data_IF_249930150413
#
_entry.id   IF_249930150413
#
_cell.length_a   1.000
_cell.length_b   1.000
_cell.length_c   1.000
_cell.angle_alpha   90.00
_cell.angle_beta   90.00
_cell.angle_gamma   90.00
#
_symmetry.space_group_name_H-M   'P 1'
#
loop_
_entity.id
_entity.type
_entity.pdbx_description
1 polymer ?
#
# COMPACT_ATOMS: atom_id res chain seq x y z
N UNK A 1 4.30 -12.50 14.43
CA UNK A 1 3.82 -12.12 15.85
C UNK A 1 4.30 -10.60 15.35
N UNK A 2 5.53 -10.53 14.72
CA UNK A 2 6.72 -8.87 15.26
C UNK A 2 5.91 -8.19 14.40
N UNK A 3 5.56 -8.46 12.95
CA UNK A 3 5.08 -7.66 12.03
C UNK A 3 3.61 -6.80 12.79
N UNK A 4 3.19 -7.65 13.71
CA UNK A 4 2.06 -6.68 14.27
C UNK A 4 2.29 -5.61 15.23
N UNK A 5 3.52 -4.98 15.61
CA UNK A 5 3.73 -4.08 16.32
C UNK A 5 4.06 -2.73 15.56
N UNK A 6 4.02 -2.61 14.01
CA UNK A 6 3.47 -1.25 13.04
C UNK A 6 2.53 -0.35 13.39
N UNK A 7 3.02 0.92 13.72
CA UNK A 7 1.41 1.47 14.06
C UNK A 7 0.89 1.71 12.54
N UNK A 8 -0.45 2.39 12.62
CA UNK A 8 -1.04 3.01 11.44
C UNK A 8 -1.92 4.12 12.22
N UNK A 9 -1.90 4.18 13.23
CA UNK A 9 -2.13 5.34 13.94
C UNK A 9 -2.13 5.79 15.37
N UNK A 10 -1.98 7.21 15.51
CA UNK A 10 -1.64 8.34 16.47
C UNK A 10 -2.17 9.27 16.62
N UNK A 11 -2.74 9.77 18.39
CA UNK A 11 -3.52 10.78 18.28
C UNK A 11 -2.65 11.44 19.41
N UNK A 12 -1.04 11.23 19.15
CA UNK A 12 -0.39 12.08 20.14
C UNK A 12 -0.62 11.33 22.06
N UNK A 13 -1.43 10.69 22.16
CA UNK A 13 -1.25 10.04 23.81
C UNK A 13 -0.79 8.67 24.02
N UNK A 14 0.61 8.65 24.01
CA UNK A 14 1.48 7.91 24.16
C UNK A 14 0.83 6.45 24.58
N UNK A 15 -0.29 6.33 25.14
CA UNK A 15 -1.28 5.26 25.58
C UNK A 15 -2.03 4.51 24.33
N UNK A 16 -2.51 5.14 23.32
CA UNK A 16 -3.14 5.30 22.42
C UNK A 16 -2.96 5.42 20.77
N UNK A 17 -2.89 3.92 20.11
CA UNK A 17 -2.31 3.44 19.13
C UNK A 17 -3.32 2.50 18.44
N UNK A 18 -3.06 2.55 16.92
CA UNK A 18 -3.70 1.33 16.50
C UNK A 18 -2.56 0.50 15.92
N UNK A 19 -2.63 -0.62 15.92
CA UNK A 19 -1.30 -1.59 14.99
C UNK A 19 -2.24 -1.94 13.36
N UNK A 20 -0.95 -1.78 12.62
CA UNK A 20 -0.70 -1.95 11.23
C UNK A 20 -2.26 -2.62 10.31
N UNK A 21 -1.41 -4.02 11.60
CA UNK A 21 -2.52 -4.78 11.03
C UNK A 21 -4.21 -4.73 11.34
N UNK A 22 -4.54 -4.40 12.44
CA UNK A 22 -5.79 -4.65 12.86
C UNK A 22 -6.06 -2.83 11.63
N UNK A 23 -6.38 -1.94 11.66
CA UNK A 23 -5.83 -1.04 10.58
C UNK A 23 -6.72 -1.24 9.25
N UNK A 24 -5.63 -2.69 8.89
CA UNK A 24 -5.70 -3.49 7.20
C UNK A 24 -7.44 -4.07 7.29
N UNK A 25 -7.36 -4.85 8.37
CA UNK A 25 -8.68 -6.11 8.52
C UNK A 25 -10.02 -5.09 9.17
N UNK A 26 -9.46 -4.08 9.45
CA UNK A 26 -10.68 -3.00 10.24
C UNK A 26 -11.23 -2.36 8.82
N UNK A 27 -10.46 -1.97 7.68
CA UNK A 27 -10.58 -1.37 6.38
C UNK A 27 -11.10 -2.72 5.50
N UNK A 28 -10.88 -3.45 5.42
CA UNK A 28 -11.44 -4.77 4.44
C UNK A 28 -12.62 -4.96 5.29
N UNK A 29 -12.88 -5.66 6.41
CA UNK A 29 -14.32 -5.63 6.86
C UNK A 29 -15.27 -4.79 6.61
N UNK A 30 -15.10 -3.36 6.52
CA UNK A 30 -15.92 -2.33 6.34
C UNK A 30 -16.60 -2.44 5.02
N UNK A 31 -15.01 -2.77 4.12
CA UNK A 31 -15.55 -2.84 2.33
C UNK A 31 -16.33 -4.37 2.72
N UNK A 32 -16.24 -4.88 3.30
CA UNK A 32 -16.84 -6.17 2.91
C UNK A 32 -18.13 -5.74 3.20
N UNK A 33 -18.96 -5.57 4.33
CA UNK A 33 -20.02 -4.49 4.81
C UNK A 33 -20.95 -3.94 3.63
N UNK A 34 -19.61 -3.26 3.20
CA UNK A 34 -20.08 -2.14 2.06
C UNK A 34 -20.66 -2.85 0.75
N UNK A 35 -19.50 -4.00 0.06
CA UNK A 35 -20.08 -4.77 -1.06
C UNK A 35 -21.35 -5.37 -0.71
N UNK A 36 -22.10 -6.10 0.42
CA UNK A 36 -22.88 -6.46 0.50
C UNK A 36 -24.04 -6.08 1.05
N UNK A 37 -24.28 -4.59 1.65
CA UNK A 37 -24.86 -4.08 2.05
C UNK A 37 -25.42 -2.76 0.53
N UNK A 38 -24.26 -2.29 -0.03
CA UNK A 38 -24.34 -0.96 -0.40
C UNK A 38 -24.06 -0.63 -2.21
N UNK A 39 -23.19 -1.90 -2.72
CA UNK A 39 -22.89 -1.96 -4.11
C UNK A 39 -23.57 -3.37 -4.55
N UNK A 40 -24.41 -2.52 -5.76
CA UNK A 40 -25.90 -3.38 -6.76
C UNK A 40 -24.76 -4.15 -7.95
N UNK A 41 -25.40 -5.38 -8.12
CA UNK A 41 -24.60 -6.08 -9.49
C UNK A 41 -24.50 -4.94 -10.40
N UNK A 42 -25.23 -4.47 -10.97
CA UNK A 42 -25.23 -3.46 -12.02
C UNK A 42 -23.95 -2.16 -11.39
N UNK A 43 -23.40 -1.71 -10.88
CA UNK A 43 -22.45 -1.33 -10.30
C UNK A 43 -21.23 -2.38 -10.52
N UNK A 44 -21.12 -3.53 -10.61
CA UNK A 44 -20.07 -4.38 -10.88
C UNK A 44 -19.78 -4.42 -12.36
N UNK A 45 -21.18 -4.40 -12.98
CA UNK A 45 -21.58 -4.18 -14.54
C UNK A 45 -20.86 -3.30 -15.04
N UNK A 46 -21.15 -2.11 -14.33
CA UNK A 46 -20.64 -0.58 -15.27
C UNK A 46 -18.83 -0.26 -15.52
N UNK A 47 -18.30 -1.40 -14.26
CA UNK A 47 -17.02 -1.67 -14.16
C UNK A 47 -16.69 -2.96 -14.58
N UNK A 48 -17.45 -3.28 -15.93
CA UNK A 48 -16.92 -4.14 -16.37
C UNK A 48 -16.53 -5.99 -15.89
N UNK A 49 -16.47 -5.88 -14.58
CA UNK A 49 -16.34 -6.89 -13.55
C UNK A 49 -17.53 -7.86 -13.15
N UNK A 50 -17.49 -9.02 -13.47
CA UNK A 50 -18.06 -10.16 -12.91
C UNK A 50 -17.93 -9.68 -11.22
N UNK A 51 -19.52 -10.11 -10.56
CA UNK A 51 -19.42 -9.70 -9.17
C UNK A 51 -18.48 -10.14 -8.36
N UNK A 52 -18.32 -11.52 -8.14
CA UNK A 52 -17.09 -12.37 -7.34
C UNK A 52 -16.18 -11.54 -7.45
N UNK A 53 -15.61 -11.33 -8.67
CA UNK A 53 -13.97 -10.71 -9.11
C UNK A 53 -14.06 -9.38 -8.23
N UNK A 54 -14.92 -8.59 -8.59
CA UNK A 54 -15.05 -7.30 -8.32
C UNK A 54 -15.02 -7.41 -6.47
N UNK A 55 -15.64 -8.10 -6.01
CA UNK A 55 -15.35 -7.87 -4.32
C UNK A 55 -14.38 -8.34 -4.27
N UNK A 56 -13.57 -9.64 -4.74
CA UNK A 56 -12.55 -10.21 -4.32
C UNK A 56 -11.53 -9.05 -4.44
N UNK A 57 -11.56 -7.98 -5.40
CA UNK A 57 -10.70 -6.94 -5.84
C UNK A 57 -10.77 -6.04 -5.03
N UNK A 58 -11.94 -5.58 -4.44
CA UNK A 58 -12.18 -4.42 -3.67
C UNK A 58 -11.89 -4.89 -2.20
N UNK A 59 -11.85 -5.84 -2.04
CA UNK A 59 -11.16 -6.28 -0.56
C UNK A 59 -10.15 -6.72 -0.45
N UNK A 60 -9.37 -7.07 -1.80
CA UNK A 60 -7.73 -6.74 -1.42
C UNK A 60 -7.21 -5.77 -1.69
N UNK A 61 -7.77 -4.91 -2.03
CA UNK A 61 -7.14 -3.08 -2.38
C UNK A 61 -7.78 -2.71 -1.11
N UNK A 62 -8.33 -2.85 -0.23
CA UNK A 62 -9.04 -2.46 0.87
C UNK A 62 -7.93 -2.68 2.06
N UNK A 63 -7.60 -3.91 2.16
CA UNK A 63 -6.82 -4.78 2.71
C UNK A 63 -4.85 -4.34 3.05
N UNK A 64 -5.07 -4.09 1.34
CA UNK A 64 -3.59 -3.43 1.48
C UNK A 64 -3.42 -1.90 1.64
N UNK A 65 -4.05 -1.17 1.24
CA UNK A 65 -4.48 0.38 1.03
C UNK A 65 -3.27 1.30 1.16
N UNK A 66 -3.32 0.65 2.97
CA UNK A 66 -1.99 1.44 3.89
C UNK A 66 -0.74 0.38 3.91
N UNK A 67 -0.46 -0.81 2.89
CA UNK A 67 0.65 -1.45 3.37
C UNK A 67 2.22 -0.71 2.98
N UNK A 68 2.08 0.60 2.66
CA UNK A 68 3.29 1.68 2.60
C UNK A 68 3.80 2.35 3.79
N UNK A 69 2.59 2.15 5.06
CA UNK A 69 2.75 2.42 6.39
C UNK A 69 3.71 1.94 7.09
N UNK A 70 4.36 0.47 6.60
CA UNK A 70 5.20 -0.53 6.93
C UNK A 70 6.37 -0.35 6.24
N UNK A 71 6.90 1.31 6.42
CA UNK A 71 8.46 1.43 5.87
C UNK A 71 8.58 2.52 7.19
N UNK A 72 10.11 2.60 6.95
CA UNK A 72 11.15 3.19 7.94
C UNK A 72 10.55 4.70 8.04
N UNK A 73 10.79 5.81 7.21
CA UNK A 73 9.82 6.56 6.97
C UNK A 73 8.66 7.04 7.85
N UNK A 74 7.85 5.95 7.84
CA UNK A 74 6.62 6.00 8.38
C UNK A 74 6.40 6.10 9.45
N UNK A 75 7.01 4.75 9.90
CA UNK A 75 7.08 4.33 11.27
C UNK A 75 8.11 5.45 12.15
N UNK A 76 9.47 5.52 11.96
CA UNK A 76 10.02 6.62 12.33
C UNK A 76 9.27 7.96 13.00
N UNK A 77 8.19 8.48 12.17
CA UNK A 77 7.47 9.67 11.98
C UNK A 77 6.78 9.88 12.85
N UNK A 78 5.69 8.40 12.90
CA UNK A 78 4.53 8.06 13.53
C UNK A 78 4.79 7.65 14.96
N UNK A 79 6.08 6.73 15.24
CA UNK A 79 6.34 6.18 16.62
C UNK A 79 6.98 7.49 17.50
N UNK A 80 7.17 8.45 17.11
CA UNK A 80 7.87 9.55 17.90
C UNK A 80 6.14 10.20 19.07
N UNK A 81 5.61 10.38 18.70
CA UNK A 81 4.08 10.21 19.89
C UNK A 81 4.34 9.20 20.37
N UNK A 82 4.80 8.21 20.63
CA UNK A 82 4.72 6.47 21.32
C UNK A 82 5.87 6.17 22.05
N UNK A 83 6.62 6.75 22.31
CA UNK A 83 8.27 6.42 23.05
C UNK A 83 8.25 4.41 23.23
N UNK A 84 7.20 4.25 23.81
CA UNK A 84 7.69 2.54 24.25
C UNK A 84 7.52 2.06 22.94
N UNK A 85 6.73 2.21 22.01
CA UNK A 85 6.13 1.41 20.61
C UNK A 85 7.51 1.73 19.71
N UNK A 86 8.37 2.50 19.48
CA UNK A 86 9.33 3.37 19.28
C UNK A 86 10.48 1.89 19.76
N UNK A 87 10.77 2.19 20.99
CA UNK A 87 11.41 1.00 21.87
C UNK A 87 11.17 -1.11 21.35
N UNK A 88 10.18 -1.08 21.34
CA UNK A 88 9.39 -2.40 20.80
C UNK A 88 9.87 -2.39 19.49
N UNK A 89 9.75 -1.51 18.36
CA UNK A 89 9.75 -1.25 17.07
C UNK A 89 11.40 -1.82 16.55
N UNK A 90 12.40 -1.13 17.39
CA UNK A 90 13.73 -1.08 17.62
C UNK A 90 14.33 -2.33 18.09
N UNK A 91 13.78 -2.81 19.33
CA UNK A 91 14.01 -4.25 19.31
C UNK A 91 13.37 -5.26 18.58
N UNK A 92 12.31 -5.29 18.38
CA UNK A 92 11.84 -6.61 17.20
C UNK A 92 11.63 -6.62 15.98
N UNK A 93 11.38 -5.68 15.10
CA UNK A 93 11.25 -5.15 14.09
C UNK A 93 12.38 -4.41 13.37
N UNK A 94 12.46 -3.50 13.10
CA UNK A 94 13.18 -2.32 12.50
C UNK A 94 13.87 -1.47 13.17
N UNK A 95 15.11 -1.41 12.72
CA UNK A 95 16.09 0.16 13.12
C UNK A 95 15.49 1.43 12.39
N UNK A 96 15.28 1.98 14.14
CA UNK A 96 14.87 3.52 13.10
C UNK A 96 16.12 4.05 13.29
N UNK A 97 16.29 5.38 12.21
CA UNK A 97 17.44 6.20 11.75
C UNK A 97 17.18 7.57 13.23
N UNK A 98 18.16 7.57 13.38
CA UNK A 98 18.01 9.02 14.55
C UNK A 98 17.72 10.11 13.72
N UNK A 99 17.96 10.50 12.84
CA UNK A 99 17.13 11.39 11.71
C UNK A 99 16.55 10.65 10.71
N UNK A 100 15.67 11.96 9.89
CA UNK A 100 15.47 11.31 8.56
C UNK A 100 14.85 12.41 8.04
N UNK A 101 14.96 12.99 7.05
CA UNK A 101 15.28 14.36 6.62
C UNK A 101 13.51 14.35 5.95
N UNK A 102 12.91 15.90 6.42
CA UNK A 102 11.30 16.25 6.31
C UNK A 102 11.31 16.31 4.52
N UNK A 103 12.58 16.76 3.84
CA UNK A 103 12.00 16.58 2.31
C UNK A 103 12.32 15.56 1.61
N UNK A 104 13.32 14.75 2.23
CA UNK A 104 13.37 13.33 1.50
C UNK A 104 12.48 12.31 1.69
N UNK A 105 11.56 12.41 2.79
CA UNK A 105 10.40 11.55 3.30
C UNK A 105 9.33 11.92 2.85
N UNK A 106 8.88 13.08 2.33
CA UNK A 106 7.99 13.97 1.37
C UNK A 106 8.01 12.97 0.14
N UNK A 107 8.79 12.98 -0.44
CA UNK A 107 8.96 12.01 -1.93
C UNK A 107 8.65 10.54 -1.36
N UNK A 108 7.96 9.86 -0.32
CA UNK A 108 7.80 8.85 -0.83
C UNK A 108 6.44 9.11 0.49
N UNK A 109 5.47 9.49 0.04
CA UNK A 109 4.17 9.60 0.65
C UNK A 109 3.78 7.52 0.96
N UNK A 110 3.08 7.46 2.15
CA UNK A 110 3.01 6.20 2.45
C UNK A 110 1.91 5.48 1.27
N UNK A 111 1.18 6.18 0.18
CA UNK A 111 0.06 6.00 -0.80
C UNK A 111 0.94 5.06 -1.70
N UNK A 112 1.93 6.11 -2.48
CA UNK A 112 2.92 5.79 -3.53
C UNK A 112 4.07 4.91 -2.62
N UNK A 113 4.36 4.63 -1.37
CA UNK A 113 5.40 3.59 -1.37
C UNK A 113 4.47 2.24 -0.95
N UNK A 114 3.33 2.02 -0.69
CA UNK A 114 1.99 1.09 -0.95
C UNK A 114 2.12 0.38 -2.29
N UNK A 115 1.90 1.43 -3.12
CA UNK A 115 2.09 1.44 -4.88
C UNK A 115 3.24 0.65 -5.12
N UNK A 116 4.49 1.17 -4.62
CA UNK A 116 6.07 0.72 -5.39
C UNK A 116 6.17 -0.94 -4.37
N UNK A 117 5.60 -1.09 -3.25
CA UNK A 117 5.38 -2.31 -2.52
C UNK A 117 5.07 -3.55 -3.35
N UNK A 118 3.74 -2.81 -4.26
CA UNK A 118 2.80 -3.60 -4.66
C UNK A 118 3.69 -4.25 -6.03
N UNK A 119 4.33 -3.23 -6.78
CA UNK A 119 4.48 -3.48 -8.01
C UNK A 119 5.98 -4.32 -7.65
N UNK A 120 6.57 -4.34 -6.46
CA UNK A 120 7.79 -5.15 -6.43
C UNK A 120 7.50 -6.82 -6.10
N UNK A 121 6.76 -6.95 -5.77
CA UNK A 121 5.87 -8.67 -5.64
C UNK A 121 5.31 -8.70 -6.86
N UNK A 122 5.02 -8.24 -7.43
CA UNK A 122 4.56 -8.25 -8.86
C UNK A 122 2.92 -8.37 -9.53
N UNK A 123 2.48 -7.10 -8.13
CA UNK A 123 0.89 -6.89 -8.42
C UNK A 123 0.31 -6.35 -9.72
N UNK A 124 -0.55 -6.58 -10.65
CA UNK A 124 -0.93 -5.30 -11.32
C UNK A 124 -0.66 -4.18 -11.59
N UNK A 125 0.28 -2.99 -12.33
CA UNK A 125 0.23 -2.20 -12.28
C UNK A 125 -1.24 -1.24 -11.90
N UNK A 126 -2.19 -1.34 -12.50
CA UNK A 126 -3.39 -0.37 -12.22
C UNK A 126 -3.87 -0.56 -10.76
N UNK A 127 -4.17 -2.15 -10.57
CA UNK A 127 -4.22 -2.13 -9.00
C UNK A 127 -3.09 -1.35 -7.91
N UNK A 128 -2.80 -1.80 -8.35
CA UNK A 128 -0.94 -0.85 -7.41
C UNK A 128 -1.73 0.60 -7.20
N UNK A 129 -1.56 1.13 -8.81
CA UNK A 129 -2.04 2.70 -8.67
C UNK A 129 -3.19 2.98 -8.08
N UNK A 130 -4.00 2.21 -7.89
CA UNK A 130 -5.55 2.33 -7.15
C UNK A 130 -5.40 2.60 -5.65
N UNK A 131 -4.09 1.69 -5.02
CA UNK A 131 -3.88 1.79 -3.70
C UNK A 131 -2.60 2.69 -3.45
N UNK A 132 -2.09 3.32 -4.36
CA UNK A 132 -1.21 4.39 -4.56
C UNK A 132 -1.61 6.05 -4.67
N UNK A 133 -2.91 5.62 -5.05
CA UNK A 133 -4.05 6.80 -4.98
C UNK A 133 -5.05 6.99 -3.91
N UNK A 134 -4.91 6.40 -2.62
CA UNK A 134 -6.08 6.12 -1.89
C UNK A 134 -6.33 7.50 -1.25
N UNK A 135 -4.90 8.88 -0.95
CA UNK A 135 -5.61 9.70 -0.86
C UNK A 135 -6.00 11.03 -2.04
N UNK A 136 -6.42 10.33 -2.80
CA UNK A 136 -6.95 11.43 -3.55
C UNK A 136 -6.22 11.93 -4.89
N UNK A 137 -4.77 11.32 -5.11
CA UNK A 137 -3.74 11.70 -5.87
C UNK A 137 -3.07 10.67 -6.60
N UNK A 138 -3.40 10.14 -7.36
CA UNK A 138 -2.34 9.32 -8.26
C UNK A 138 -0.64 10.02 -8.07
N UNK A 139 0.07 9.24 -8.18
CA UNK A 139 1.75 9.65 -8.24
C UNK A 139 2.00 9.91 -9.40
N UNK A 140 2.67 10.86 -9.83
CA UNK A 140 3.38 11.23 -11.11
C UNK A 140 4.10 10.20 -11.92
N UNK A 141 3.95 9.98 -13.51
CA UNK A 141 4.47 8.88 -13.48
C UNK A 141 6.59 9.05 -13.49
N UNK A 142 6.25 9.42 -13.57
CA UNK A 142 8.63 9.97 -13.37
C UNK A 142 8.44 9.64 -12.09
N UNK A 143 7.84 10.36 -11.00
CA UNK A 143 8.45 9.13 -9.67
C UNK A 143 8.47 8.19 -9.50
N UNK A 144 7.20 7.64 -9.78
CA UNK A 144 7.28 6.09 -10.06
C UNK A 144 8.59 5.17 -10.47
N UNK A 145 8.76 5.53 -11.35
CA UNK A 145 10.44 5.10 -12.12
C UNK A 145 11.16 5.31 -11.54
N UNK A 146 11.52 6.54 -10.72
CA UNK A 146 12.45 6.82 -9.78
C UNK A 146 12.84 6.04 -8.59
N UNK A 147 11.25 5.16 -8.40
CA UNK A 147 11.58 4.70 -6.71
C UNK A 147 11.04 2.60 -6.82
N UNK A 148 11.58 2.57 -8.09
CA UNK A 148 11.29 0.77 -8.44
C UNK A 148 12.06 0.22 -7.34
N UNK A 149 11.95 -0.54 -6.49
CA UNK A 149 12.58 -1.19 -5.34
C UNK A 149 13.41 -2.50 -6.30
N UNK A 150 13.31 -2.71 -7.40
CA UNK A 150 14.12 -3.81 -7.67
C UNK A 150 15.87 -3.24 -8.37
N UNK A 151 15.80 -1.83 -8.59
CA UNK A 151 16.70 -1.53 -8.83
C UNK A 151 17.84 -1.99 -7.79
N UNK A 152 19.38 -1.47 -8.60
CA UNK A 152 20.16 -1.24 -7.00
C UNK A 152 19.38 0.08 -6.27
N UNK A 153 20.57 -0.22 -4.96
CA UNK A 153 20.09 0.59 -3.48
C UNK A 153 20.56 2.49 -4.09
N UNK A 154 21.60 2.30 -5.42
CA UNK A 154 21.77 3.64 -5.06
C UNK A 154 21.12 4.93 -6.51
N UNK A 155 20.21 3.95 -6.90
CA UNK A 155 19.48 4.32 -8.39
C UNK A 155 17.91 4.52 -7.51
N UNK A 156 17.22 3.55 -6.21
CA UNK A 156 16.19 4.24 -5.92
C UNK A 156 15.94 5.11 -5.27
N UNK A 157 15.36 6.21 -5.55
CA UNK A 157 14.92 7.62 -5.10
C UNK A 157 14.21 7.28 -3.77
N UNK A 158 14.47 7.71 -2.36
CA UNK A 158 13.94 7.62 -1.54
C UNK A 158 14.28 5.77 -1.04
N UNK A 159 15.46 5.00 -1.08
CA UNK A 159 15.60 4.35 -0.75
C UNK A 159 15.62 4.27 1.03
N UNK A 160 16.56 4.86 1.79
CA UNK A 160 16.18 5.64 2.78
C UNK A 160 14.92 5.44 3.72
N UNK A 161 13.65 5.70 2.65
CA UNK A 161 12.65 6.18 3.22
C UNK A 161 12.03 4.49 3.40
N UNK A 162 12.15 3.63 2.69
CA UNK A 162 12.12 2.46 2.52
C UNK A 162 12.58 1.56 3.94
N UNK A 163 13.54 1.58 3.65
CA UNK A 163 14.69 1.03 4.81
C UNK A 163 15.64 1.19 5.55
N UNK A 164 15.73 2.77 6.07
CA UNK A 164 16.89 3.26 6.74
C UNK A 164 18.04 3.46 6.11
N UNK A 165 18.92 4.00 6.91
CA UNK A 165 20.27 3.87 6.66
C UNK A 165 20.60 3.08 6.26
N UNK A 166 22.27 3.39 5.65
CA UNK A 166 23.50 2.92 5.38
C UNK A 166 23.59 1.41 6.63
N UNK A 167 23.84 1.73 7.29
CA UNK A 167 24.29 0.82 8.82
C UNK A 167 23.13 -0.17 9.32
N UNK A 168 22.19 0.13 9.04
CA UNK A 168 20.70 -0.98 9.18
C UNK A 168 19.87 -1.07 8.18
N UNK A 169 20.09 -0.82 6.91
CA UNK A 169 19.33 -1.19 5.57
C UNK A 169 19.02 -2.34 5.30
N UNK A 170 20.02 -3.34 5.65
CA UNK A 170 19.96 -4.83 4.89
C UNK A 170 19.08 -5.62 6.00
N UNK A 171 19.12 -5.30 6.96
CA UNK A 171 18.48 -6.45 8.35
C UNK A 171 17.08 -5.40 7.95
N UNK A 172 16.83 -4.31 7.90
CA UNK A 172 15.48 -3.83 8.03
C UNK A 172 14.69 -3.92 6.70
N UNK A 173 15.94 -4.04 5.50
CA UNK A 173 15.06 -4.83 4.03
C UNK A 173 14.98 -6.02 4.20
N UNK A 174 15.16 -6.85 4.62
CA UNK A 174 14.99 -8.49 4.90
C UNK A 174 13.64 -8.17 5.97
N UNK A 175 13.66 -7.75 6.92
CA UNK A 175 12.80 -7.53 7.46
C UNK A 175 11.26 -7.82 7.06
N UNK A 176 11.34 -6.09 6.41
CA UNK A 176 10.14 -5.50 5.57
C UNK A 176 9.87 -6.21 4.35
N UNK A 177 10.91 -6.82 3.81
CA UNK A 177 10.34 -7.85 2.18
C UNK A 177 9.21 -8.94 2.90
N UNK A 178 9.64 -9.32 4.15
CA UNK A 178 9.24 -10.28 5.07
C UNK A 178 7.32 -10.10 5.42
N UNK A 179 7.77 -8.82 5.61
CA UNK A 179 6.55 -8.11 6.81
C UNK A 179 5.20 -7.54 5.44
N UNK A 180 5.69 -6.89 4.47
CA UNK A 180 4.79 -6.93 2.87
C UNK A 180 4.60 -8.21 2.41
N UNK A 181 5.15 -9.34 2.18
CA UNK A 181 4.82 -10.55 1.56
C UNK A 181 3.77 -10.98 2.71
N UNK A 182 4.17 -11.31 3.83
CA UNK A 182 2.31 -11.67 4.84
C UNK A 182 1.59 -10.92 4.74
N UNK A 183 1.59 -9.28 4.32
CA UNK A 183 0.75 -8.41 4.52
C UNK A 183 -0.40 -9.25 3.20
N UNK A 184 0.23 -8.96 1.79
CA UNK A 184 -0.05 -9.20 0.57
C UNK A 184 -0.73 -10.58 0.91
N UNK A 185 0.03 -11.56 1.42
CA UNK A 185 -0.26 -13.09 1.72
C UNK A 185 -1.88 -13.35 2.68
N UNK A 186 -1.99 -12.19 3.93
CA UNK A 186 -3.08 -12.64 4.05
C UNK A 186 -4.25 -11.67 3.45
N UNK A 187 -3.94 -10.90 2.79
CA UNK A 187 -4.84 -9.59 1.79
C UNK A 187 -5.41 -10.97 0.60
N UNK A 188 -4.35 -11.78 0.39
CA UNK A 188 -4.66 -12.74 -0.90
C UNK A 188 -5.90 -13.60 -0.28
N UNK A 189 -5.45 -14.29 1.08
CA UNK A 189 -6.48 -14.76 1.68
C UNK A 189 -7.73 -14.45 2.26
N UNK A 190 -7.89 -13.35 2.70
CA UNK A 190 -8.64 -12.81 3.15
C UNK A 190 -9.91 -12.67 1.91
N UNK A 191 -9.53 -11.80 0.70
CA UNK A 191 -9.81 -11.56 -0.49
C UNK A 191 -10.61 -12.60 -1.25
N UNK A 192 -10.03 -14.09 -0.76
CA UNK A 192 -10.24 -15.31 -1.79
C UNK A 192 -9.29 -15.05 -2.66
N UNK A 193 -8.35 -14.79 -3.64
CA UNK A 193 -7.47 -15.10 -4.28
C UNK A 193 -6.09 -15.93 -4.01
N UNK A 194 -5.46 -16.86 -4.80
CA UNK A 194 -4.65 -17.73 -5.02
C UNK A 194 -3.25 -17.23 -4.79
N UNK A 195 -3.13 -16.03 -5.83
CA UNK A 195 -1.92 -14.92 -6.36
C UNK A 195 -2.58 -13.52 -6.83
N UNK A 196 -1.25 -13.35 -6.74
CA UNK A 196 -1.13 -11.79 -7.41
C UNK A 196 -1.64 -12.06 -8.69
N UNK A 197 -1.36 -13.12 -9.63
CA UNK A 197 -1.94 -13.04 -10.55
C UNK A 197 -2.77 -13.50 -10.80
N UNK A 198 -3.72 -13.57 -10.35
CA UNK A 198 -5.77 -13.63 -10.60
C UNK A 198 -6.01 -12.36 -10.25
N UNK A 199 -5.42 -11.47 -9.46
CA UNK A 199 -5.83 -10.11 -9.41
C UNK A 199 -6.10 -9.43 -10.94
N UNK A 200 -7.65 -8.84 -11.30
CA UNK A 200 -7.58 -8.70 -12.22
C UNK A 200 -6.91 -7.30 -12.90
N UNK A 201 -6.58 -7.15 -14.54
CA UNK A 201 -5.83 -5.96 -14.87
C UNK A 201 -7.35 -5.16 -14.86
N UNK A 202 -7.56 -3.71 -14.06
CA UNK A 202 -8.09 -3.06 -14.22
C UNK A 202 -7.77 -1.43 -15.34
N UNK A 203 -7.19 -1.95 -16.41
CA UNK A 203 -7.00 -1.13 -17.03
C UNK A 203 -8.03 -0.52 -17.87
N UNK A 204 -8.70 0.75 -17.77
CA UNK A 204 -9.68 1.53 -18.19
C UNK A 204 -9.68 0.89 -19.76
N UNK A 205 -11.02 0.50 -20.14
CA UNK A 205 -11.35 0.01 -21.47
C UNK A 205 -10.44 0.79 -22.34
N UNK A 206 -9.93 1.07 -23.14
CA UNK A 206 -9.35 1.80 -24.29
C UNK A 206 -10.57 2.35 -24.65
N UNK A 207 -11.20 3.84 -24.43
CA UNK A 207 -11.95 4.32 -25.50
C UNK A 207 -11.19 4.86 -26.61
N UNK A 208 -11.37 3.78 -27.34
CA UNK A 208 -11.34 3.81 -28.78
C UNK A 208 -12.52 4.49 -29.33
N UNK A 209 -12.19 6.01 -28.66
CA UNK A 209 -13.29 7.16 -29.34
C UNK A 209 -13.66 6.86 -31.06
N UNK A 210 -14.22 5.78 -31.40
CA UNK A 210 -14.51 5.49 -33.11
C UNK A 210 -14.90 7.19 -33.28
N UNK A 211 -14.02 7.79 -34.15
CA UNK A 211 -14.49 8.70 -34.78
C UNK A 211 -15.43 8.78 -35.65
N UNK A 212 -16.92 9.05 -35.07
CA UNK A 212 -18.21 8.71 -36.25
C UNK A 212 -18.32 9.90 -35.91
N UNK A 213 -17.77 10.89 -36.67
CA UNK A 213 -18.08 12.52 -37.54
C UNK A 213 -20.03 12.46 -37.58
N UNK A 214 -20.63 13.34 -36.59
CA UNK A 214 -21.69 14.07 -36.50
C UNK A 214 -21.66 15.08 -37.00
N UNK A 215 -22.00 14.68 -38.79
CA UNK A 215 -21.97 15.50 -39.71
C UNK A 215 -23.50 16.25 -39.31
N UNK A 216 -24.17 16.91 -39.04
CA UNK A 216 -25.38 17.86 -38.49
C UNK A 216 -25.97 18.42 -40.20
N UNK A 217 -27.07 18.08 -40.53
CA UNK A 217 -28.09 18.29 -41.83
C UNK A 217 -28.82 19.88 -41.45
#
# INVERSE_FOLDING_TARGET
MKEKLFIAKSNGNPSEWLPLWMHLEDTAGIMNHLLEDFIPESFCDSCGMERDIFEKTALFIAYVHDIGKATVAFQYKISKSIPVRTGELEKFCIKLPDFIDDDCSRKTPHGLAGEMILRYFGCNENIAAVVGAHHGVPAERGTIGEQELDKEKGEIVGYENYFGNAKNAEENRRYLENAWKNIIDEALKYSGFSSLDEIPDIAGYSTDVDERTYNCS
#
